data_IF_272469621582
#
_entry.id   IF_272469621582
#
_cell.length_a   1.000
_cell.length_b   1.000
_cell.length_c   1.000
_cell.angle_alpha   90.00
_cell.angle_beta   90.00
_cell.angle_gamma   90.00
#
_symmetry.space_group_name_H-M   'P 1'
#
loop_
_entity.id
_entity.type
_entity.pdbx_description
1 polymer ?
#
# COMPACT_ATOMS: atom_id res chain seq x y z
N UNK A 1 22.82 5.28 8.17
CA UNK A 1 21.40 5.31 7.86
C UNK A 1 21.27 3.56 7.36
N UNK A 2 20.32 3.22 8.04
CA UNK A 2 19.85 2.01 7.95
C UNK A 2 18.78 1.59 7.49
N UNK A 3 18.47 1.04 6.04
CA UNK A 3 16.94 1.05 5.30
C UNK A 3 16.64 -0.20 5.43
N UNK A 4 14.75 -0.71 5.69
CA UNK A 4 14.53 -1.73 5.39
C UNK A 4 13.32 -2.14 4.44
N UNK A 5 13.57 -2.77 3.64
CA UNK A 5 12.02 -2.56 2.18
C UNK A 5 11.87 -4.31 2.08
N UNK A 6 10.20 -4.34 2.57
CA UNK A 6 10.01 -5.62 2.85
C UNK A 6 8.69 -5.39 1.96
N UNK A 7 8.22 -6.33 0.55
CA UNK A 7 7.32 -6.85 0.03
C UNK A 7 6.62 -7.55 0.73
N UNK A 8 5.85 -8.00 1.95
CA UNK A 8 4.69 -8.54 2.13
C UNK A 8 3.86 -9.38 0.99
N UNK A 9 4.43 -10.26 0.99
CA UNK A 9 4.14 -11.16 -0.26
C UNK A 9 2.93 -11.53 0.05
N UNK A 10 1.80 -11.91 -1.19
CA UNK A 10 0.43 -11.93 -0.80
C UNK A 10 0.54 -13.26 -0.62
N UNK A 11 -0.30 -14.00 0.77
CA UNK A 11 -0.46 -15.01 1.17
C UNK A 11 0.59 -15.39 2.61
N UNK A 12 -0.21 -15.85 3.44
CA UNK A 12 0.36 -16.37 5.44
C UNK A 12 0.81 -15.58 5.98
N UNK A 13 -0.11 -15.67 6.80
CA UNK A 13 -0.48 -14.97 8.17
C UNK A 13 0.85 -15.73 9.30
N UNK A 14 1.89 -14.94 9.39
CA UNK A 14 2.66 -15.49 9.82
C UNK A 14 3.53 -13.98 11.50
N UNK A 15 3.13 -14.05 12.88
CA UNK A 15 2.92 -13.09 13.88
C UNK A 15 4.72 -12.76 13.65
N UNK A 16 5.02 -11.47 13.92
CA UNK A 16 6.85 -11.84 14.09
C UNK A 16 7.91 -11.63 13.16
N UNK A 17 6.81 -11.81 11.98
CA UNK A 17 7.95 -12.59 11.16
C UNK A 17 8.79 -11.83 10.79
N UNK A 18 8.52 -10.21 10.87
CA UNK A 18 9.11 -9.14 10.46
C UNK A 18 10.63 -8.61 11.48
N UNK A 19 9.71 -8.87 12.46
CA UNK A 19 10.60 -8.55 13.86
C UNK A 19 11.88 -10.01 13.86
N UNK A 20 11.50 -10.87 13.58
CA UNK A 20 12.77 -12.02 13.53
C UNK A 20 13.39 -12.19 13.01
N UNK A 21 13.33 -11.69 11.75
CA UNK A 21 14.67 -11.28 10.53
C UNK A 21 15.52 -10.11 11.01
N UNK A 22 15.21 -9.21 11.48
CA UNK A 22 15.81 -7.82 11.39
C UNK A 22 16.01 -7.14 12.91
N UNK A 23 15.69 -7.72 13.55
CA UNK A 23 15.85 -7.06 15.14
C UNK A 23 17.59 -6.84 15.28
N UNK A 24 18.36 -7.91 14.50
CA UNK A 24 19.67 -7.84 15.19
C UNK A 24 20.60 -6.86 14.54
N UNK A 25 19.30 -6.13 13.58
CA UNK A 25 19.89 -4.71 12.52
C UNK A 25 19.70 -3.62 13.14
N UNK A 26 18.18 -4.12 13.99
CA UNK A 26 18.00 -2.61 14.96
C UNK A 26 18.52 -1.68 15.68
N UNK A 27 18.45 -0.94 16.43
CA UNK A 27 17.18 0.10 15.90
C UNK A 27 17.42 0.90 14.45
N UNK A 28 16.71 1.20 14.07
CA UNK A 28 16.46 2.17 12.98
C UNK A 28 16.81 3.59 12.96
N UNK A 29 16.99 4.47 11.97
CA UNK A 29 16.66 5.74 11.97
C UNK A 29 15.50 5.95 11.17
N UNK A 30 15.25 5.30 10.07
CA UNK A 30 14.02 5.20 9.29
C UNK A 30 13.15 4.01 8.22
N UNK A 31 12.40 3.82 8.51
CA UNK A 31 11.82 2.24 7.84
C UNK A 31 11.05 2.91 6.79
N UNK A 32 10.96 2.19 5.52
CA UNK A 32 10.02 2.19 4.72
C UNK A 32 9.35 1.37 4.29
N UNK A 33 7.67 2.09 3.90
CA UNK A 33 7.03 0.68 3.30
C UNK A 33 6.18 1.33 2.00
N UNK A 34 5.99 0.33 1.10
CA UNK A 34 5.11 1.04 -0.24
C UNK A 34 4.30 -0.07 -0.36
N UNK A 35 2.98 -0.08 -0.77
CA UNK A 35 1.81 -1.12 -1.36
C UNK A 35 2.19 -2.30 -0.89
N UNK A 36 1.91 -2.10 0.26
CA UNK A 36 2.64 -3.36 0.84
C UNK A 36 1.72 -4.20 2.52
N UNK A 37 0.99 -3.22 2.92
CA UNK A 37 0.57 -3.07 4.54
C UNK A 37 -1.08 -3.64 3.74
N UNK A 38 -1.26 -2.31 3.18
CA UNK A 38 -2.90 -2.62 2.85
C UNK A 38 -3.53 -4.17 2.42
N UNK A 39 -2.99 -4.94 2.56
CA UNK A 39 -3.21 -6.58 1.69
C UNK A 39 -3.27 -7.48 3.34
N UNK A 40 -3.08 -6.34 4.21
CA UNK A 40 -3.33 -7.42 5.39
C UNK A 40 -4.32 -7.15 6.23
N UNK A 41 -4.79 -8.01 7.17
CA UNK A 41 -6.38 -8.43 8.19
C UNK A 41 -6.06 -7.02 9.19
N UNK A 42 -6.65 -6.14 9.18
CA UNK A 42 -6.90 -5.06 10.34
C UNK A 42 -6.08 -5.23 11.63
N UNK A 43 -6.51 -6.66 11.75
CA UNK A 43 -5.22 -6.48 13.62
C UNK A 43 -3.89 -7.31 12.98
N UNK A 44 -3.35 -7.65 11.83
CA UNK A 44 -1.96 -7.60 11.54
C UNK A 44 -1.50 -5.85 11.18
N UNK A 45 -2.39 -5.93 10.74
CA UNK A 45 -1.80 -4.26 10.24
C UNK A 45 -1.47 -3.35 11.89
N UNK A 46 -2.06 -4.13 12.72
CA UNK A 46 -2.08 -2.88 13.91
C UNK A 46 -0.90 -3.93 14.63
N UNK A 47 -0.67 -4.94 14.58
CA UNK A 47 0.60 -5.30 15.24
C UNK A 47 1.88 -5.39 14.20
N UNK A 48 2.12 -5.00 12.92
CA UNK A 48 2.94 -4.82 12.22
C UNK A 48 3.05 -3.01 12.57
N UNK A 49 2.51 -1.98 12.83
CA UNK A 49 2.99 -0.73 13.25
C UNK A 49 3.61 -0.80 14.40
N UNK A 50 3.13 -1.49 15.52
CA UNK A 50 3.85 -2.27 16.90
C UNK A 50 5.41 -2.05 16.66
N UNK A 51 5.37 -3.58 16.01
CA UNK A 51 6.50 -4.20 15.60
C UNK A 51 7.76 -3.00 14.65
N UNK A 52 6.79 -2.30 13.99
CA UNK A 52 7.78 -1.23 13.49
C UNK A 52 8.54 -0.50 14.45
N UNK A 53 7.29 0.17 15.12
CA UNK A 53 7.26 1.18 16.37
C UNK A 53 8.39 0.39 17.09
N UNK A 54 9.05 -0.37 17.64
CA UNK A 54 9.81 -1.25 18.23
C UNK A 54 10.96 -1.33 17.56
N UNK A 55 11.26 -0.91 16.16
CA UNK A 55 12.52 -1.47 15.45
C UNK A 55 13.13 0.19 15.46
N UNK A 56 12.49 0.96 15.67
CA UNK A 56 12.92 2.59 15.37
C UNK A 56 13.68 3.06 16.47
N UNK A 57 14.61 4.17 16.12
CA UNK A 57 15.17 5.11 17.22
C UNK A 57 14.01 5.69 17.90
N UNK A 58 14.41 6.06 19.03
CA UNK A 58 13.61 7.63 19.10
C UNK A 58 13.90 8.51 18.28
N UNK A 59 12.66 9.22 18.01
CA UNK A 59 12.55 10.02 16.81
C UNK A 59 12.71 9.74 15.74
N UNK A 60 13.34 8.62 15.27
CA UNK A 60 12.85 7.64 13.80
C UNK A 60 11.73 7.52 13.56
N UNK A 61 11.70 7.89 12.40
CA UNK A 61 10.79 8.04 11.03
C UNK A 61 9.75 7.02 10.39
N UNK A 62 8.85 6.50 10.09
CA UNK A 62 8.16 5.31 9.10
C UNK A 62 7.61 6.14 8.28
N UNK A 63 7.91 5.68 7.17
CA UNK A 63 7.22 5.90 5.70
C UNK A 63 5.88 5.26 5.21
N UNK A 64 4.91 5.37 5.03
CA UNK A 64 4.24 4.49 4.36
C UNK A 64 3.75 5.04 3.45
N UNK A 65 3.78 4.34 1.99
CA UNK A 65 3.40 4.72 0.55
C UNK A 65 2.36 3.92 0.30
N UNK A 66 1.14 3.81 0.15
CA UNK A 66 -0.05 3.13 0.77
C UNK A 66 -1.43 3.18 -0.01
N UNK A 67 -2.23 2.72 -0.22
CA UNK A 67 -3.62 2.47 -0.63
C UNK A 67 -4.41 2.85 0.82
N UNK A 68 -5.08 3.43 0.31
CA UNK A 68 -6.11 4.09 1.59
C UNK A 68 -7.91 3.87 0.86
N UNK A 69 -9.13 3.87 1.87
CA UNK A 69 -10.01 3.85 1.27
C UNK A 69 -10.42 5.36 1.00
N UNK A 70 -11.23 5.53 0.01
CA UNK A 70 -11.47 6.57 0.05
C UNK A 70 -12.72 7.49 0.71
N UNK A 71 -12.75 8.94 0.97
CA UNK A 71 -13.87 9.35 2.22
C UNK A 71 -14.58 9.07 1.55
N UNK A 72 -15.42 9.36 0.75
CA UNK A 72 -16.50 9.06 0.10
C UNK A 72 -16.80 8.37 -1.71
N UNK A 73 -18.05 8.01 -1.48
CA UNK A 73 -18.25 7.08 -2.58
C UNK A 73 -17.89 7.87 -3.98
N UNK A 74 -18.57 9.22 -4.08
CA UNK A 74 -18.18 10.40 -5.20
C UNK A 74 -16.73 10.45 -5.20
N UNK A 75 -16.17 10.53 -4.32
CA UNK A 75 -14.42 10.17 -4.53
C UNK A 75 -13.84 9.37 -5.37
N UNK A 76 -14.47 8.55 -4.36
CA UNK A 76 -13.89 6.94 -5.39
C UNK A 76 -14.30 6.71 -6.46
N UNK A 77 -15.39 7.13 -6.77
CA UNK A 77 -16.00 7.47 -8.31
C UNK A 77 -15.21 8.35 -9.26
N UNK A 78 -14.73 8.97 -8.59
CA UNK A 78 -14.23 10.33 -9.62
C UNK A 78 -12.61 9.66 -9.46
N UNK A 79 -11.64 9.27 -8.33
CA UNK A 79 -10.78 9.21 -8.60
C UNK A 79 -10.49 7.77 -9.66
N UNK A 80 -11.27 6.88 -9.82
CA UNK A 80 -11.74 5.78 -10.56
C UNK A 80 -11.56 5.99 -12.10
N UNK A 81 -12.49 7.15 -12.65
CA UNK A 81 -12.62 7.62 -13.94
C UNK A 81 -11.34 8.26 -14.15
N UNK A 82 -10.75 9.25 -13.53
CA UNK A 82 -9.41 9.88 -13.83
C UNK A 82 -8.20 8.84 -14.07
N UNK A 83 -8.11 7.70 -13.34
CA UNK A 83 -7.21 7.09 -13.14
C UNK A 83 -7.32 5.72 -14.52
N UNK A 84 -8.65 5.57 -14.69
CA UNK A 84 -8.98 5.40 -16.09
C UNK A 84 -8.19 5.95 -17.25
N UNK A 85 -8.64 6.88 -17.14
CA UNK A 85 -8.18 8.48 -18.26
C UNK A 85 -6.72 8.09 -18.75
N UNK A 86 -5.88 7.96 -17.14
CA UNK A 86 -4.18 7.90 -16.63
C UNK A 86 -4.31 7.07 -17.59
N UNK A 87 -4.66 5.43 -17.48
CA UNK A 87 -4.38 4.36 -17.44
C UNK A 87 -4.28 4.11 -19.61
N UNK A 88 -5.21 4.58 -19.98
CA UNK A 88 -5.94 5.23 -21.21
C UNK A 88 -4.85 5.90 -22.10
N UNK A 89 -4.41 6.88 -21.17
CA UNK A 89 -3.64 8.06 -22.07
C UNK A 89 -1.87 7.19 -22.25
N UNK A 90 -1.57 6.30 -20.74
CA UNK A 90 -0.49 5.23 -20.86
C UNK A 90 -0.43 4.75 -21.70
N UNK A 91 -1.63 3.69 -21.86
CA UNK A 91 -1.51 2.81 -23.04
C UNK A 91 -1.29 3.41 -24.92
N UNK A 92 -1.78 4.50 -24.60
CA UNK A 92 -1.46 5.35 -26.15
C UNK A 92 -0.02 5.48 -25.89
N UNK A 93 0.63 5.97 -25.46
CA UNK A 93 2.00 6.78 -25.05
C UNK A 93 2.59 5.19 -25.40
N UNK A 94 2.42 4.02 -25.51
CA UNK A 94 2.88 2.99 -25.69
C UNK A 94 2.82 2.55 -27.06
N UNK A 95 1.60 3.10 -28.30
CA UNK A 95 1.24 2.40 -28.91
C UNK A 95 0.35 1.24 -29.37
N UNK A 96 0.18 1.18 -27.93
CA UNK A 96 -1.13 0.00 -28.08
C UNK A 96 -2.23 0.14 -28.42
N UNK A 97 -3.25 -0.06 -29.26
CA UNK A 97 -4.65 -0.07 -30.04
C UNK A 97 -5.37 -0.19 -28.91
N UNK A 98 -5.52 -0.28 -27.51
CA UNK A 98 -6.59 -0.58 -26.59
C UNK A 98 -7.62 1.01 -26.54
N UNK A 99 -8.96 0.77 -26.57
CA UNK A 99 -9.84 1.68 -26.35
C UNK A 99 -10.21 2.21 -25.21
N UNK A 100 -10.65 2.99 -24.66
CA UNK A 100 -10.86 3.49 -23.26
C UNK A 100 -11.59 2.81 -22.95
N UNK A 101 -12.89 1.88 -23.49
CA UNK A 101 -13.83 1.12 -22.48
C UNK A 101 -12.79 -0.25 -22.67
N UNK A 102 -11.92 -0.58 -23.05
CA UNK A 102 -11.51 -1.90 -22.96
C UNK A 102 -10.26 -1.98 -21.24
N UNK A 103 -9.85 -0.55 -21.51
CA UNK A 103 -8.85 -0.26 -20.48
C UNK A 103 -9.86 0.00 -19.05
N UNK A 104 -11.02 0.35 -19.57
CA UNK A 104 -12.21 0.74 -17.83
C UNK A 104 -12.31 -0.40 -17.81
N UNK A 105 -13.04 -1.66 -18.74
CA UNK A 105 -13.35 -3.02 -18.23
C UNK A 105 -12.26 -3.89 -17.70
N UNK A 106 -11.10 -3.76 -18.03
CA UNK A 106 -9.91 -3.99 -17.21
C UNK A 106 -9.72 -3.77 -16.04
N UNK A 107 -9.81 -2.17 -15.62
CA UNK A 107 -9.30 -1.75 -14.08
C UNK A 107 -10.42 -2.29 -13.64
N UNK A 108 -11.97 -2.49 -13.62
CA UNK A 108 -12.88 -2.83 -12.63
C UNK A 108 -12.80 -4.58 -12.40
N UNK A 109 -11.99 -5.04 -13.65
CA UNK A 109 -12.20 -6.54 -13.67
C UNK A 109 -11.02 -7.35 -13.26
N UNK A 110 -9.92 -6.34 -12.20
CA UNK A 110 -8.71 -7.35 -11.75
C UNK A 110 -8.79 -7.54 -10.67
N UNK A 111 -7.92 -9.13 -10.95
CA UNK A 111 -8.42 -10.39 -9.88
C UNK A 111 -7.70 -9.44 -8.30
N UNK A 112 -6.57 -8.96 -8.73
CA UNK A 112 -5.94 -8.45 -7.62
C UNK A 112 -6.66 -7.93 -6.48
N UNK A 113 -7.71 -6.74 -7.02
CA UNK A 113 -8.28 -5.89 -6.26
C UNK A 113 -9.11 -6.24 -5.41
N UNK A 114 -9.47 -7.57 -5.13
CA UNK A 114 -10.33 -8.34 -4.33
C UNK A 114 -8.88 -8.65 -3.19
N UNK A 115 -7.76 -8.41 -3.30
CA UNK A 115 -6.74 -9.12 -2.30
C UNK A 115 -6.48 -7.47 -1.26
N UNK A 116 -7.04 -5.86 -2.04
CA UNK A 116 -6.95 -5.22 -1.05
C UNK A 116 -8.04 -4.85 -0.07
N UNK A 117 -7.59 -4.58 1.58
CA UNK A 117 -7.77 -4.66 2.72
C UNK A 117 -8.15 -3.03 3.04
N UNK A 118 -8.76 -2.07 2.45
CA UNK A 118 -8.27 -0.87 2.53
C UNK A 118 -9.11 -0.34 3.81
N UNK A 119 -8.65 0.31 4.49
CA UNK A 119 -9.64 1.11 5.63
C UNK A 119 -8.89 2.35 5.24
N UNK A 120 -9.93 3.08 5.70
CA UNK A 120 -10.14 5.02 5.54
C UNK A 120 -8.78 5.42 7.07
N UNK A 121 -7.87 6.17 6.19
CA UNK A 121 -7.30 7.14 7.64
C UNK A 121 -7.86 8.43 7.66
N UNK A 122 -7.81 8.82 9.28
CA UNK A 122 -7.82 10.52 9.35
C UNK A 122 -6.38 11.24 8.85
N UNK A 123 -6.18 12.49 8.38
CA UNK A 123 -5.42 13.11 8.41
C UNK A 123 -5.05 14.44 9.71
N UNK A 124 -4.23 13.74 10.28
CA UNK A 124 -3.94 14.02 11.60
C UNK A 124 -2.70 15.41 11.20
N UNK A 125 -2.74 16.94 11.42
CA UNK A 125 -1.90 17.94 11.19
C UNK A 125 -1.33 18.10 12.57
N UNK A 126 0.02 17.80 12.46
CA UNK A 126 1.26 18.25 14.03
C UNK A 126 1.27 19.75 14.18
#
# INVERSE_FOLDING_TARGET
MKYFFHPLKRGGFRPHFLVNKIHQKAPFDVIVSGFSIHHQPDIRKREIYQEIYELLKPEGLFLNLEQVSSPSKLIEELFNELFVDSLYAFHQSKGTKKSREEVNRQYYNRPDKIANILISCSVEYL
#
